data_IF_768798315179
#
_entry.id   IF_768798315179
#
_cell.length_a   1.000
_cell.length_b   1.000
_cell.length_c   1.000
_cell.angle_alpha   90.00
_cell.angle_beta   90.00
_cell.angle_gamma   90.00
#
_symmetry.space_group_name_H-M   'P 1'
#
loop_
_entity.id
_entity.type
_entity.pdbx_description
1 polymer ?
#
# COMPACT_ATOMS: atom_id res chain seq x y z
N UNK A 1 7.91 19.48 -4.02
CA UNK A 1 6.87 18.42 -5.27
C UNK A 1 7.33 17.28 -3.76
N UNK A 2 5.71 16.84 -3.58
CA UNK A 2 5.41 15.52 -2.51
C UNK A 2 5.60 14.20 -3.16
N UNK A 3 5.92 13.51 -2.50
CA UNK A 3 5.94 12.07 -2.74
C UNK A 3 5.29 11.06 -1.44
N UNK A 4 4.45 10.68 -2.38
CA UNK A 4 3.65 9.58 -1.14
C UNK A 4 4.00 7.81 -1.91
N UNK A 5 4.19 7.13 -0.93
CA UNK A 5 5.11 5.42 -0.98
C UNK A 5 3.84 4.61 -0.15
N UNK A 6 3.02 3.85 -0.73
CA UNK A 6 2.19 3.09 -0.14
C UNK A 6 2.74 1.67 -0.61
N UNK A 7 3.22 1.00 0.54
CA UNK A 7 3.30 -0.79 0.80
C UNK A 7 2.13 -1.37 0.97
N UNK A 8 2.09 -2.25 -0.01
CA UNK A 8 0.66 -3.41 0.51
C UNK A 8 1.34 -4.41 0.39
N UNK A 9 1.06 -5.29 0.91
CA UNK A 9 1.22 -6.97 0.93
C UNK A 9 0.23 -7.13 -0.89
N UNK A 10 0.67 -8.20 -1.23
CA UNK A 10 0.15 -8.63 -2.73
C UNK A 10 -1.23 -9.50 -2.52
N UNK A 11 -2.21 -9.05 -2.63
CA UNK A 11 -3.18 -9.58 -2.25
C UNK A 11 -4.34 -9.16 -3.07
N UNK A 12 -4.04 -9.23 -4.50
CA UNK A 12 -5.25 -9.12 -5.53
C UNK A 12 -6.12 -7.49 -5.35
N UNK A 13 -4.65 -6.43 -5.18
CA UNK A 13 -5.71 -4.90 -5.50
C UNK A 13 -5.76 -4.62 -6.85
N UNK A 14 -6.83 -4.26 -7.11
CA UNK A 14 -7.05 -4.11 -8.59
C UNK A 14 -6.47 -2.87 -9.08
N UNK A 15 -6.45 -2.64 -10.40
CA UNK A 15 -6.30 -1.53 -10.87
C UNK A 15 -6.98 -0.32 -10.91
N UNK A 16 -8.26 0.11 -10.49
CA UNK A 16 -9.50 0.57 -10.24
C UNK A 16 -9.07 1.14 -8.51
N UNK A 17 -8.43 0.03 -7.89
CA UNK A 17 -8.28 0.16 -6.35
C UNK A 17 -7.20 1.27 -5.98
N UNK A 18 -5.98 0.61 -6.80
CA UNK A 18 -4.71 1.42 -6.87
C UNK A 18 -4.72 3.03 -7.36
N UNK A 19 -5.92 3.03 -8.13
CA UNK A 19 -6.39 4.89 -9.01
C UNK A 19 -7.03 5.17 -7.41
N UNK A 20 -7.51 4.87 -7.25
CA UNK A 20 -8.35 5.68 -6.33
C UNK A 20 -7.53 5.67 -5.10
N UNK A 21 -6.73 5.22 -4.85
CA UNK A 21 -5.54 5.33 -3.89
C UNK A 21 -4.79 6.54 -4.28
N UNK A 22 -4.37 6.33 -5.33
CA UNK A 22 -3.82 7.68 -5.99
C UNK A 22 -4.27 9.11 -5.63
N UNK A 23 -5.98 8.80 -6.29
CA UNK A 23 -6.62 9.96 -5.84
C UNK A 23 -6.57 10.67 -4.42
N UNK A 24 -6.87 9.65 -3.70
CA UNK A 24 -7.18 10.10 -2.00
C UNK A 24 -5.85 10.55 -1.35
N UNK A 25 -4.80 9.78 -1.81
CA UNK A 25 -3.12 10.32 -1.59
C UNK A 25 -3.09 11.46 -2.00
N UNK A 26 -3.17 11.51 -2.92
CA UNK A 26 -3.19 13.38 -3.79
C UNK A 26 -4.18 14.56 -2.82
N UNK A 27 -5.33 14.15 -3.19
CA UNK A 27 -6.44 15.20 -2.47
C UNK A 27 -5.59 15.17 -1.10
N UNK A 28 -5.24 14.22 -0.42
CA UNK A 28 -4.95 14.40 1.04
C UNK A 28 -3.93 15.92 1.15
N UNK A 29 -3.04 15.65 0.30
CA UNK A 29 -2.01 16.57 0.32
C UNK A 29 -2.50 17.74 -0.35
N UNK A 30 -3.47 18.07 -0.79
CA UNK A 30 -3.78 19.24 -1.59
C UNK A 30 -4.70 20.18 -0.20
N UNK A 31 -5.42 19.34 0.17
CA UNK A 31 -6.32 19.46 1.60
C UNK A 31 -5.66 20.48 2.72
N UNK A 32 -4.30 19.40 3.15
CA UNK A 32 -3.68 19.59 4.14
C UNK A 32 -2.45 20.43 3.99
N UNK A 33 -2.20 20.55 3.00
CA UNK A 33 -0.39 21.06 3.07
C UNK A 33 -1.22 22.00 1.61
N UNK A 34 -1.68 22.06 1.13
CA UNK A 34 -2.12 23.06 -0.28
C UNK A 34 -0.84 22.45 -1.46
N UNK A 35 -0.56 21.69 -1.85
CA UNK A 35 0.22 21.22 -2.86
C UNK A 35 -0.17 20.75 -3.91
N UNK A 36 0.42 21.31 -4.97
CA UNK A 36 -0.42 21.36 -6.23
C UNK A 36 -0.01 19.47 -6.67
N UNK A 37 -1.97 19.41 -7.07
CA UNK A 37 -1.93 17.66 -7.43
C UNK A 37 -1.04 17.43 -8.43
N UNK A 38 -0.61 18.38 -9.95
CA UNK A 38 0.12 18.21 -10.89
C UNK A 38 1.74 17.80 -10.66
N UNK A 39 1.96 17.91 -9.44
CA UNK A 39 3.31 17.68 -9.00
C UNK A 39 3.58 16.82 -7.29
N UNK A 40 1.89 15.89 -7.51
CA UNK A 40 2.22 15.37 -6.09
C UNK A 40 2.39 14.05 -6.65
N UNK A 41 3.45 12.96 -6.47
CA UNK A 41 3.69 11.89 -6.71
C UNK A 41 3.24 11.29 -6.14
N UNK A 42 2.44 9.39 -6.12
CA UNK A 42 1.91 8.86 -5.94
C UNK A 42 2.55 7.64 -6.19
N UNK A 43 3.30 6.57 -5.53
CA UNK A 43 3.47 5.01 -6.09
C UNK A 43 3.26 3.91 -4.97
N UNK A 44 2.34 2.86 -5.80
CA UNK A 44 1.97 2.24 -4.91
C UNK A 44 2.95 0.98 -4.92
N UNK A 45 3.35 -0.04 -3.94
CA UNK A 45 4.26 -1.09 -4.23
C UNK A 45 3.91 -2.25 -3.84
N UNK A 46 3.35 -3.28 -4.43
CA UNK A 46 2.82 -4.66 -3.62
C UNK A 46 3.97 -5.33 -3.49
N UNK A 47 4.27 -5.95 -2.12
CA UNK A 47 5.51 -6.48 -1.93
C UNK A 47 4.46 -8.27 -2.10
N UNK A 48 5.40 -8.80 -1.81
CA UNK A 48 5.12 -10.88 -1.62
C UNK A 48 4.93 -11.18 -0.27
N UNK A 49 4.16 -11.41 0.19
CA UNK A 49 4.02 -12.25 1.67
C UNK A 49 5.50 -13.09 2.15
N UNK A 50 5.73 -13.04 1.27
CA UNK A 50 7.20 -13.96 1.77
C UNK A 50 8.06 -13.02 1.99
N UNK A 51 8.49 -11.63 1.28
CA UNK A 51 8.85 -10.70 1.77
C UNK A 51 8.65 -9.95 2.88
N UNK A 52 7.38 -10.10 3.18
CA UNK A 52 6.70 -8.95 4.11
C UNK A 52 6.71 -9.56 6.20
N UNK A 53 7.90 -9.11 7.20
CA UNK A 53 8.31 -9.56 7.96
C UNK A 53 7.50 -9.17 9.57
N UNK A 54 6.60 -10.21 10.20
CA UNK A 54 5.97 -9.23 11.43
C UNK A 54 6.66 -10.25 12.38
N UNK A 55 7.40 -9.64 13.44
CA UNK A 55 7.93 -10.36 14.72
C UNK A 55 8.84 -11.29 14.05
N UNK A 56 9.55 -10.89 12.93
CA UNK A 56 10.52 -12.01 12.74
C UNK A 56 10.51 -13.10 11.41
N UNK A 57 8.92 -13.39 11.51
CA UNK A 57 8.42 -14.25 10.34
C UNK A 57 7.35 -13.49 8.75
N UNK A 58 7.94 -14.12 8.01
CA UNK A 58 6.98 -14.10 6.88
C UNK A 58 5.62 -13.74 6.77
N UNK A 59 4.96 -13.12 6.28
CA UNK A 59 3.38 -13.35 6.67
C UNK A 59 2.68 -14.61 6.03
N UNK A 60 3.05 -15.07 5.18
CA UNK A 60 2.86 -15.92 4.20
C UNK A 60 3.23 -17.45 5.11
N UNK A 61 3.54 -17.65 6.21
CA UNK A 61 4.00 -18.46 7.51
C UNK A 61 2.77 -18.40 8.18
N UNK A 62 2.56 -16.76 8.48
CA UNK A 62 1.71 -16.60 9.79
C UNK A 62 0.00 -16.72 9.08
N UNK A 63 -0.05 -16.89 8.12
CA UNK A 63 -1.36 -16.66 7.96
C UNK A 63 -1.50 -18.57 7.19
N UNK A 64 -1.01 -19.39 6.82
CA UNK A 64 -0.57 -20.37 6.96
C UNK A 64 -1.09 -21.23 8.11
N UNK A 65 -0.32 -20.81 9.05
CA UNK A 65 -1.18 -21.34 10.25
C UNK A 65 -1.98 -20.85 10.75
N UNK A 66 -2.81 -19.67 10.86
CA UNK A 66 -4.22 -18.88 10.84
C UNK A 66 -4.95 -20.28 10.34
N UNK A 67 -4.75 -20.31 8.39
CA UNK A 67 -5.35 -20.78 8.01
C UNK A 67 -5.95 -22.41 8.50
N UNK A 68 -4.80 -23.48 8.79
CA UNK A 68 -4.43 -24.68 9.50
C UNK A 68 -4.90 -24.61 10.60
N UNK A 69 -5.15 -23.46 11.66
CA UNK A 69 -5.95 -23.61 12.85
C UNK A 69 -7.18 -23.17 12.83
N UNK A 70 -7.82 -22.87 12.00
CA UNK A 70 -9.49 -22.43 11.66
C UNK A 70 -9.94 -23.58 11.36
#
# INVERSE_FOLDING_TARGET
MPYVNIKITREGVTADQKARLMQGATQLLVDVLGKNPKTTFVVIEEVDTDNWGIAGEPVTAIRARAKAAS
#
